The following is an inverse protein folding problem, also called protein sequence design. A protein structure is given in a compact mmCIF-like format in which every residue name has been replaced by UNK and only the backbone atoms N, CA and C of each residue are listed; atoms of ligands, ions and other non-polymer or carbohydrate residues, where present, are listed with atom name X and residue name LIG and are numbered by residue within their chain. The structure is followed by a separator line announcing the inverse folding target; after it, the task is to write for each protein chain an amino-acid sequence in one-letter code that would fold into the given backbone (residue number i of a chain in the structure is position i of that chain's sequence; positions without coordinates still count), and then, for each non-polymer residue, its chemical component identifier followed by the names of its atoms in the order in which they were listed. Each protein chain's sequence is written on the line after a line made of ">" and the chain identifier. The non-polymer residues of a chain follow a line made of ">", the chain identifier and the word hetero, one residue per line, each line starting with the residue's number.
data_IF_880218340133
#
_entry.id   IF_880218340133
#
_cell.length_a   1.000
_cell.length_b   1.000
_cell.length_c   1.000
_cell.angle_alpha   90.00
_cell.angle_beta   90.00
_cell.angle_gamma   90.00
#
_symmetry.space_group_name_H-M   'P 1'
#
loop_
_entity.id
_entity.type
_entity.pdbx_description
1 polymer ?
#
# COMPACT_ATOMS: atom_id res chain seq x y z
N UNK A 1 -47.43 -22.24 4.53
CA UNK A 1 -46.07 -21.14 4.36
C UNK A 1 -46.38 -20.10 5.39
N UNK A 2 -46.12 -19.84 6.20
CA UNK A 2 -45.78 -19.04 7.18
C UNK A 2 -45.77 -17.81 6.87
N UNK A 3 -47.25 -16.95 8.02
CA UNK A 3 -47.24 -16.13 7.69
C UNK A 3 -46.11 -14.80 8.15
N UNK A 4 -45.28 -15.40 9.03
CA UNK A 4 -43.83 -14.54 9.22
C UNK A 4 -43.05 -14.71 8.71
N UNK A 5 -42.99 -15.39 7.32
CA UNK A 5 -41.99 -15.20 7.00
C UNK A 5 -41.88 -13.76 6.00
N UNK A 6 -43.03 -13.03 5.88
CA UNK A 6 -43.38 -11.92 4.96
C UNK A 6 -43.05 -10.44 5.53
N UNK A 7 -42.90 -10.56 6.99
CA UNK A 7 -42.85 -9.72 7.76
C UNK A 7 -41.73 -9.23 7.98
N UNK A 8 -40.60 -10.32 8.07
CA UNK A 8 -38.95 -10.37 8.03
C UNK A 8 -38.41 -9.54 6.95
N UNK A 9 -38.85 -9.96 5.64
CA UNK A 9 -38.53 -9.17 4.19
C UNK A 9 -38.78 -8.03 4.47
N UNK A 10 -39.56 -7.16 4.69
CA UNK A 10 -40.32 -5.96 4.92
C UNK A 10 -39.46 -5.12 6.14
N UNK A 11 -38.64 -5.70 6.86
CA UNK A 11 -37.64 -5.00 7.99
C UNK A 11 -36.79 -4.63 7.56
N UNK A 12 -36.02 -5.79 6.46
CA UNK A 12 -34.66 -5.61 5.96
C UNK A 12 -34.83 -4.81 4.85
N UNK A 13 -35.51 -4.15 4.27
CA UNK A 13 -35.47 -3.03 3.34
C UNK A 13 -35.41 -1.73 3.47
N UNK A 14 -35.40 -1.52 5.21
CA UNK A 14 -35.16 -0.06 6.08
C UNK A 14 -33.69 -0.04 6.22
N UNK A 15 -32.78 -1.04 6.05
CA UNK A 15 -30.97 -0.90 6.25
C UNK A 15 -30.59 -0.11 4.93
N UNK A 16 -30.96 -0.35 3.95
CA UNK A 16 -30.94 -0.27 2.46
C UNK A 16 -30.98 1.73 1.94
N UNK A 17 -31.59 2.42 2.92
CA UNK A 17 -32.21 3.45 2.68
C UNK A 17 -31.43 4.66 3.49
N UNK A 18 -30.34 4.23 4.15
CA UNK A 18 -29.39 4.89 4.83
C UNK A 18 -27.80 4.63 4.42
N UNK A 19 -27.78 4.23 3.39
CA UNK A 19 -26.69 4.60 2.55
C UNK A 19 -26.58 6.16 1.71
N UNK A 20 -26.23 6.57 3.09
CA UNK A 20 -26.16 8.14 2.91
C UNK A 20 -25.74 8.97 1.50
N UNK A 21 -27.31 9.72 1.01
CA UNK A 21 -27.03 11.18 0.54
C UNK A 21 -25.57 11.92 0.58
N UNK A 22 -25.04 11.89 1.09
CA UNK A 22 -24.05 12.97 1.37
C UNK A 22 -23.68 13.61 0.29
N UNK A 23 -24.24 14.69 0.03
CA UNK A 23 -23.83 15.84 -1.03
C UNK A 23 -23.00 16.00 0.34
N UNK A 24 -21.74 15.73 0.38
CA UNK A 24 -20.66 16.46 1.25
C UNK A 24 -20.11 17.24 0.33
N UNK A 25 -19.79 18.56 -0.18
CA UNK A 25 -19.46 19.47 -0.60
C UNK A 25 -18.12 19.32 0.62
N UNK A 26 -17.46 18.21 0.47
CA UNK A 26 -16.62 18.53 1.40
C UNK A 26 -15.11 18.86 0.61
N UNK A 27 -15.36 20.38 0.27
CA UNK A 27 -13.51 21.41 -0.01
C UNK A 27 -12.96 21.40 1.36
N UNK A 28 -12.97 19.87 2.58
CA UNK A 28 -11.42 20.04 2.90
C UNK A 28 -10.47 19.42 1.97
N UNK A 29 -9.29 20.16 1.81
CA UNK A 29 -8.34 19.49 0.79
C UNK A 29 -7.85 18.66 1.87
N UNK A 30 -8.30 17.30 1.18
CA UNK A 30 -8.30 15.70 1.83
C UNK A 30 -6.50 15.91 0.74
N UNK A 31 -5.30 16.31 1.83
CA UNK A 31 -4.40 15.80 1.19
C UNK A 31 -4.24 14.39 0.77
N UNK A 32 -3.34 14.09 -0.20
CA UNK A 32 -3.84 12.56 -1.08
C UNK A 32 -3.26 11.95 0.17
N UNK A 33 -4.24 10.59 0.76
CA UNK A 33 -3.62 9.87 1.63
C UNK A 33 -2.60 8.66 1.01
N UNK A 34 -1.41 8.57 1.76
CA UNK A 34 -0.80 7.60 1.05
C UNK A 34 -1.19 6.25 1.00
N UNK A 35 -1.13 5.59 -0.61
CA UNK A 35 -1.61 4.56 -0.54
C UNK A 35 -0.93 3.11 0.36
N UNK A 36 0.10 3.17 1.09
CA UNK A 36 0.71 2.59 2.16
C UNK A 36 0.38 2.51 3.49
N UNK A 37 -0.32 3.78 3.67
CA UNK A 37 -0.32 4.26 4.91
C UNK A 37 -1.38 3.52 5.64
N UNK A 38 -1.29 2.88 6.68
CA UNK A 38 -2.10 1.65 7.54
C UNK A 38 -2.33 0.32 7.25
N UNK A 39 -1.07 0.20 6.10
CA UNK A 39 -1.74 -1.39 5.24
C UNK A 39 -0.76 -2.42 6.11
N UNK A 40 -1.52 -3.29 5.33
CA UNK A 40 -1.10 -4.88 5.65
C UNK A 40 0.53 -5.47 5.57
N UNK A 41 0.91 -4.36 4.33
CA UNK A 41 2.51 -4.09 4.41
C UNK A 41 3.69 -3.26 5.03
N UNK A 42 2.77 -2.40 5.88
CA UNK A 42 3.61 -1.73 7.14
C UNK A 42 4.75 -2.76 7.57
N UNK A 43 6.04 -2.28 8.14
CA UNK A 43 6.94 -2.90 8.64
C UNK A 43 8.11 -3.07 8.09
N UNK A 44 9.07 -4.27 8.12
CA UNK A 44 10.82 -3.92 7.75
C UNK A 44 10.69 -5.04 6.50
N UNK A 45 11.25 -4.79 5.46
CA UNK A 45 11.05 -6.04 4.12
C UNK A 45 12.72 -6.41 3.84
N UNK A 46 12.69 -7.80 3.85
CA UNK A 46 14.17 -8.17 3.96
C UNK A 46 14.37 -9.17 2.16
N UNK A 47 15.71 -8.78 1.81
CA UNK A 47 15.71 -9.88 1.12
C UNK A 47 15.70 -11.17 1.19
N UNK A 48 14.69 -12.20 0.32
CA UNK A 48 14.66 -13.84 1.05
C UNK A 48 15.80 -14.53 1.03
N UNK A 49 16.69 -14.45 0.22
CA UNK A 49 18.06 -15.14 0.02
C UNK A 49 19.06 -14.43 1.17
N UNK A 50 19.65 -13.18 0.88
CA UNK A 50 20.47 -12.84 2.04
C UNK A 50 20.27 -12.16 3.05
N UNK A 51 18.97 -12.04 3.53
CA UNK A 51 18.27 -12.01 4.79
C UNK A 51 18.74 -10.18 5.20
N UNK A 52 19.21 -9.80 4.38
CA UNK A 52 19.51 -8.15 4.24
C UNK A 52 17.54 -7.10 4.07
N UNK A 53 17.99 -6.40 4.82
CA UNK A 53 17.23 -5.27 5.11
C UNK A 53 16.89 -4.25 3.99
N UNK A 54 15.90 -4.67 3.41
CA UNK A 54 16.09 -3.82 2.01
C UNK A 54 15.71 -2.31 2.02
N UNK A 55 14.36 -2.42 2.82
CA UNK A 55 13.43 -1.67 2.99
C UNK A 55 12.45 -1.34 4.42
N UNK A 56 11.97 -0.21 4.81
CA UNK A 56 10.96 -0.28 5.68
C UNK A 56 9.61 0.55 5.04
N UNK A 57 8.53 -0.12 5.22
CA UNK A 57 7.17 0.70 5.26
C UNK A 57 6.97 1.28 6.83
N UNK A 58 6.86 2.73 6.70
CA UNK A 58 6.36 3.36 8.01
C UNK A 58 4.87 3.23 7.89
N UNK A 59 4.37 3.36 9.30
CA UNK A 59 2.37 3.53 9.45
C UNK A 59 1.97 4.84 8.58
N UNK A 60 2.67 5.95 8.24
CA UNK A 60 2.40 6.97 7.51
C UNK A 60 2.76 6.96 6.03
N UNK A 61 3.34 5.41 5.83
CA UNK A 61 3.08 5.12 4.23
C UNK A 61 4.16 5.77 3.85
N UNK A 62 5.14 5.99 4.10
CA UNK A 62 6.58 6.43 3.66
C UNK A 62 7.65 5.30 3.50
N UNK A 63 8.23 5.41 2.99
CA UNK A 63 9.15 4.48 2.93
C UNK A 63 11.11 4.69 2.85
N UNK A 64 11.17 4.09 3.39
CA UNK A 64 12.91 3.83 3.82
C UNK A 64 13.68 3.04 3.25
N UNK A 65 14.14 3.12 2.32
CA UNK A 65 15.49 2.12 1.52
C UNK A 65 17.02 2.11 2.12
N UNK A 66 17.08 0.99 2.86
CA UNK A 66 18.16 1.10 3.98
C UNK A 66 19.42 0.04 2.78
N UNK A 67 20.72 0.50 3.31
CA UNK A 67 22.00 -0.62 2.87
C UNK A 67 22.82 -0.83 4.25
N UNK A 68 23.02 -2.07 4.67
CA UNK A 68 23.56 -2.27 5.95
C UNK A 68 22.94 -2.00 7.09
N UNK A 69 21.59 -1.24 6.98
CA UNK A 69 20.89 -0.45 8.40
C UNK A 69 20.60 0.34 8.36
N UNK A 70 21.69 1.39 7.36
CA UNK A 70 21.40 2.55 6.93
C UNK A 70 21.03 2.94 6.10
N UNK A 71 19.87 4.12 6.52
CA UNK A 71 18.30 5.03 5.52
C UNK A 71 19.83 5.43 4.20
N UNK A 72 19.84 5.38 2.93
CA UNK A 72 19.93 6.11 2.03
C UNK A 72 19.22 6.92 1.46
N UNK A 73 18.25 6.52 1.43
CA UNK A 73 16.84 7.05 0.70
C UNK A 73 15.63 6.89 1.35
N UNK A 74 14.62 8.35 1.16
CA UNK A 74 13.08 7.96 2.54
C UNK A 74 12.46 8.63 0.70
N UNK A 75 11.14 8.11 0.81
CA UNK A 75 10.08 8.19 -0.31
C UNK A 75 8.92 8.67 0.42
N UNK A 76 8.75 9.71 0.51
CA UNK A 76 7.01 10.30 0.84
C UNK A 76 5.72 9.33 0.65
N UNK A 77 5.29 8.93 1.46
CA UNK A 77 4.26 8.09 1.10
C UNK A 77 3.06 8.66 0.16
N UNK A 78 3.24 10.15 -0.11
CA UNK A 78 2.27 10.61 -1.36
C UNK A 78 2.78 10.35 -2.66
N UNK A 79 3.94 10.15 -2.87
CA UNK A 79 4.69 9.70 -4.09
C UNK A 79 5.02 8.39 -4.55
N UNK A 80 4.38 7.41 -3.73
CA UNK A 80 3.74 6.15 -3.94
C UNK A 80 2.32 6.38 -4.80
N UNK A 81 2.58 5.45 -6.03
CA UNK A 81 1.56 5.56 -6.93
C UNK A 81 0.83 3.77 -6.61
N UNK A 82 -0.73 3.70 -6.71
CA UNK A 82 -0.68 2.05 -6.86
C UNK A 82 -1.23 2.00 -7.70
N UNK A 83 -1.00 0.31 -8.62
CA UNK A 83 -1.31 0.33 -9.62
C UNK A 83 -1.94 -1.31 -9.58
N UNK A 84 -3.37 -1.07 -9.01
CA UNK A 84 -4.19 -2.73 -8.98
C UNK A 84 -3.64 -2.97 -7.47
N UNK A 85 -4.11 -3.81 -7.34
CA UNK A 85 -4.17 -4.19 -5.72
C UNK A 85 -3.01 -4.13 -4.81
N UNK A 86 -2.35 -5.06 -5.60
CA UNK A 86 -1.11 -5.17 -4.88
C UNK A 86 0.42 -4.97 -5.30
N UNK A 87 -0.18 -3.80 -6.48
CA UNK A 87 1.56 -3.69 -7.16
C UNK A 87 1.49 -1.97 -6.69
N UNK A 88 2.85 -1.43 -5.77
CA UNK A 88 2.96 0.26 -5.71
C UNK A 88 4.14 0.77 -6.51
N UNK A 89 4.07 1.49 -6.97
CA UNK A 89 5.50 2.47 -7.79
C UNK A 89 5.53 3.31 -7.05
N UNK A 90 6.69 3.43 -6.55
CA UNK A 90 7.78 5.03 -5.64
C UNK A 90 8.74 5.50 -6.51
N UNK A 91 8.13 6.61 -6.72
CA UNK A 91 10.11 7.37 -7.52
C UNK A 91 10.96 7.79 -6.65
N UNK A 92 11.98 7.70 -6.50
CA UNK A 92 13.26 8.39 -5.98
C UNK A 92 13.73 9.53 -7.10
N UNK A 93 14.08 10.61 -6.74
CA UNK A 93 14.52 11.55 -7.26
C UNK A 93 16.22 12.18 -6.24
N UNK A 94 16.81 12.34 -6.76
CA UNK A 94 18.34 12.18 -6.11
C UNK A 94 18.86 13.30 -7.32
N UNK A 95 19.56 14.11 -7.28
CA UNK A 95 20.88 14.95 -8.18
C UNK A 95 20.09 15.19 -9.75
N UNK A 96 18.49 15.51 -9.82
CA UNK A 96 17.97 15.49 -11.36
C UNK A 96 17.73 14.62 -11.99
N UNK A 97 17.96 13.07 -11.24
CA UNK A 97 17.85 11.84 -11.57
C UNK A 97 16.38 11.01 -11.16
N UNK A 98 16.02 10.11 -11.51
CA UNK A 98 14.81 9.87 -11.28
C UNK A 98 14.81 8.24 -11.20
N UNK A 99 14.81 7.43 -9.94
CA UNK A 99 14.46 6.12 -10.41
C UNK A 99 12.96 5.61 -10.24
N UNK A 100 12.51 4.32 -10.54
CA UNK A 100 11.07 4.09 -10.12
C UNK A 100 11.29 2.62 -9.34
N UNK A 101 11.39 2.55 -8.38
CA UNK A 101 11.08 1.07 -7.88
C UNK A 101 9.92 0.58 -8.07
N UNK A 102 9.55 -0.88 -8.32
CA UNK A 102 8.07 -1.40 -7.83
C UNK A 102 8.15 -2.43 -7.13
N UNK A 103 7.20 -2.13 -5.96
CA UNK A 103 6.83 -3.43 -4.87
C UNK A 103 6.10 -3.92 -5.90
N UNK A 104 5.88 -5.19 -5.58
CA UNK A 104 4.69 -6.46 -5.97
C UNK A 104 4.62 -7.46 -4.78
N UNK A 105 3.01 -7.37 -3.79
CA UNK A 105 2.93 -8.10 -2.82
C UNK A 105 2.34 -8.95 -3.20
N UNK A 106 2.37 -10.52 -2.54
CA UNK A 106 1.56 -11.69 -3.24
C UNK A 106 1.06 -12.00 -1.99
N UNK A 107 1.70 -11.83 -0.90
CA UNK A 107 1.19 -11.63 0.84
C UNK A 107 1.20 -10.10 1.49
N UNK A 108 0.51 -10.67 2.84
CA UNK A 108 1.17 -9.72 3.54
C UNK A 108 2.33 -10.03 4.17
N UNK A 109 3.33 -10.67 3.61
CA UNK A 109 4.58 -10.92 4.26
C UNK A 109 5.37 -11.55 3.33
N UNK A 110 5.15 -11.87 2.09
CA UNK A 110 5.64 -11.82 0.60
C UNK A 110 5.45 -10.99 -0.37
N UNK A 111 6.77 -11.09 -1.21
CA UNK A 111 6.76 -10.20 -2.21
C UNK A 111 7.72 -9.95 -3.32
N UNK A 112 7.57 -9.15 -4.43
CA UNK A 112 9.26 -8.89 -4.88
C UNK A 112 9.26 -7.25 -4.82
N UNK A 113 10.22 -6.52 -5.43
CA UNK A 113 10.85 -5.96 -5.10
C UNK A 113 11.70 -5.65 -6.47
N UNK A 114 11.54 -4.52 -7.38
CA UNK A 114 12.32 -4.17 -8.98
C UNK A 114 12.96 -2.53 -8.95
N UNK A 115 14.07 -2.64 -9.30
CA UNK A 115 14.82 -1.22 -8.63
C UNK A 115 15.73 -0.96 -10.10
N UNK A 116 16.06 -0.06 -10.62
CA UNK A 116 16.41 0.42 -12.22
C UNK A 116 18.31 0.22 -11.75
N UNK A 117 18.61 -0.59 -12.55
CA UNK A 117 19.93 -1.18 -12.26
C UNK A 117 20.57 -2.61 -11.91
N UNK A 118 19.45 -3.19 -11.72
CA UNK A 118 19.42 -4.61 -11.71
C UNK A 118 19.15 -5.38 -12.94
N UNK A 119 20.36 -5.73 -13.19
CA UNK A 119 20.61 -7.05 -14.22
C UNK A 119 20.35 -8.22 -13.49
N UNK A 120 19.13 -8.73 -13.73
CA UNK A 120 18.66 -9.85 -12.93
C UNK A 120 17.13 -9.94 -12.59
N UNK A 121 16.26 -9.41 -12.78
CA UNK A 121 14.76 -9.24 -12.74
C UNK A 121 14.49 -8.66 -11.06
N UNK A 122 13.28 -9.65 -10.55
CA UNK A 122 12.66 -9.04 -9.44
C UNK A 122 13.38 -9.59 -7.92
N UNK A 123 14.17 -9.07 -7.28
CA UNK A 123 13.95 -9.40 -5.97
C UNK A 123 12.85 -9.90 -5.48
N UNK A 124 12.97 -11.48 -4.62
CA UNK A 124 11.73 -11.76 -3.89
C UNK A 124 12.26 -11.26 -2.18
N UNK A 125 11.36 -10.87 -1.73
CA UNK A 125 11.42 -9.87 -0.61
C UNK A 125 10.45 -10.71 0.57
N UNK A 126 10.96 -10.47 1.87
CA UNK A 126 10.01 -11.16 2.74
C UNK A 126 9.98 -10.14 4.58
N UNK A 127 8.98 -9.90 4.78
CA UNK A 127 8.58 -8.75 5.89
C UNK A 127 8.82 -9.65 7.56
N UNK A 128 9.88 -9.34 8.19
CA UNK A 128 10.00 -9.93 9.41
C UNK A 128 9.84 -8.59 10.61
#
# INVERSE_FOLDING_TARGET
>A
MSKKLLTIFSLLLIFFAMSCNNKSTDSTPTNPIPPLKDSQYVGKWYDETSDELLFEIKQDGSIDLLHQTQVFASINGTDVIKEGDAVFKATLSANGQTAEIIFTFTSSTTGTVTSPGQEGGADSIVKK
#
